data_IF_002204493445
#
_entry.id   IF_002204493445
#
_cell.length_a   1.000
_cell.length_b   1.000
_cell.length_c   1.000
_cell.angle_alpha   90.00
_cell.angle_beta   90.00
_cell.angle_gamma   90.00
#
_symmetry.space_group_name_H-M   'P 1'
#
loop_
_entity.id
_entity.type
_entity.pdbx_description
1 polymer ?
#
# COMPACT_ATOMS: atom_id res chain seq x y z
N UNK A 1 21.79 -20.14 -14.98
CA UNK A 1 20.55 -20.42 -14.87
C UNK A 1 19.46 -21.68 -15.18
N UNK A 2 19.51 -22.00 -16.49
CA UNK A 2 19.13 -22.61 -17.36
C UNK A 2 19.62 -24.20 -16.96
N UNK A 3 20.81 -24.33 -17.30
CA UNK A 3 20.87 -25.90 -16.35
C UNK A 3 20.79 -26.04 -14.94
N UNK A 4 21.18 -24.95 -14.03
CA UNK A 4 20.34 -25.28 -12.76
C UNK A 4 18.57 -25.98 -12.55
N UNK A 5 17.94 -24.91 -13.63
CA UNK A 5 16.39 -24.97 -13.56
C UNK A 5 16.40 -26.43 -13.87
N UNK A 6 16.84 -26.51 -14.94
CA UNK A 6 16.55 -27.92 -15.64
C UNK A 6 17.18 -29.34 -14.75
N UNK A 7 18.30 -29.17 -14.45
CA UNK A 7 18.94 -30.65 -13.24
C UNK A 7 17.86 -30.44 -12.27
N UNK A 8 17.20 -29.08 -11.79
CA UNK A 8 16.37 -29.23 -10.60
C UNK A 8 14.93 -29.88 -11.05
N UNK A 9 14.70 -29.19 -12.12
CA UNK A 9 13.40 -29.95 -13.09
C UNK A 9 13.57 -31.83 -13.02
N UNK A 10 14.48 -32.16 -13.67
CA UNK A 10 14.96 -34.07 -13.61
C UNK A 10 14.96 -34.39 -12.71
N UNK A 11 15.64 -33.90 -11.56
CA UNK A 11 15.45 -34.18 -9.94
C UNK A 11 14.76 -34.45 -9.23
N UNK A 12 13.30 -33.42 -9.70
CA UNK A 12 12.23 -33.49 -8.70
C UNK A 12 11.07 -33.96 -9.37
N UNK A 13 10.27 -34.77 -8.30
CA UNK A 13 8.98 -35.48 -8.81
C UNK A 13 8.35 -34.37 -9.58
N UNK A 14 8.25 -33.23 -9.46
CA UNK A 14 7.36 -32.14 -10.21
C UNK A 14 7.75 -32.31 -11.82
N UNK A 15 6.43 -31.98 -12.58
CA UNK A 15 6.19 -32.42 -13.49
C UNK A 15 6.16 -31.16 -14.57
N UNK A 16 6.03 -29.80 -13.85
CA UNK A 16 6.59 -28.56 -14.02
C UNK A 16 7.21 -27.57 -13.88
N UNK A 17 8.29 -27.26 -14.43
CA UNK A 17 9.09 -25.80 -13.88
C UNK A 17 8.77 -24.67 -14.80
N UNK A 18 9.01 -23.74 -14.45
CA UNK A 18 9.25 -22.39 -14.76
C UNK A 18 10.28 -21.26 -14.60
N UNK A 19 10.94 -20.69 -15.02
CA UNK A 19 12.19 -19.57 -15.37
C UNK A 19 11.80 -18.68 -16.12
N UNK A 20 12.22 -17.50 -15.29
CA UNK A 20 11.94 -16.08 -16.05
C UNK A 20 13.54 -15.81 -16.24
N UNK A 21 13.93 -15.39 -17.72
CA UNK A 21 15.55 -14.72 -17.97
C UNK A 21 15.25 -13.61 -18.17
N UNK A 22 16.04 -12.52 -18.60
CA UNK A 22 16.58 -11.30 -18.83
C UNK A 22 17.24 -11.50 -19.85
N UNK A 23 16.77 -11.20 -21.03
CA UNK A 23 17.83 -11.30 -22.08
C UNK A 23 17.41 -9.38 -22.56
N UNK A 24 19.03 -9.18 -23.53
CA UNK A 24 18.95 -8.19 -24.38
C UNK A 24 18.99 -8.75 -25.68
N UNK A 25 17.99 -7.89 -26.58
CA UNK A 25 17.56 -7.62 -27.91
C UNK A 25 18.61 -7.47 -28.59
N UNK A 26 18.43 -7.34 -29.60
CA UNK A 26 19.21 -7.23 -30.94
C UNK A 26 19.48 -5.59 -31.21
N UNK A 27 18.96 -4.49 -30.93
CA UNK A 27 19.35 -3.07 -30.63
C UNK A 27 19.29 -2.70 -29.47
N UNK A 28 19.39 -3.96 -28.23
CA UNK A 28 19.81 -3.07 -27.17
C UNK A 28 18.68 -3.05 -26.44
N UNK A 29 17.34 -3.48 -25.98
CA UNK A 29 16.34 -3.28 -25.89
C UNK A 29 16.18 -4.43 -24.62
N UNK A 30 15.60 -4.34 -23.27
CA UNK A 30 15.48 -5.34 -22.43
C UNK A 30 14.61 -6.54 -22.91
N UNK A 31 14.62 -7.58 -22.91
CA UNK A 31 13.07 -8.45 -23.10
C UNK A 31 12.89 -9.34 -21.87
N UNK A 32 12.12 -9.71 -21.20
CA UNK A 32 11.84 -10.34 -20.33
C UNK A 32 11.07 -12.12 -20.97
N UNK A 33 11.82 -13.19 -21.07
CA UNK A 33 10.99 -14.05 -21.23
C UNK A 33 10.82 -15.28 -19.66
N UNK A 34 9.90 -16.16 -19.87
CA UNK A 34 9.44 -17.27 -19.41
C UNK A 34 9.15 -17.81 -19.74
N UNK A 35 9.87 -19.10 -19.62
CA UNK A 35 10.37 -20.62 -19.99
C UNK A 35 9.45 -21.45 -19.31
N UNK A 36 8.50 -22.24 -19.87
CA UNK A 36 7.27 -23.16 -18.97
C UNK A 36 8.36 -24.62 -19.89
N UNK A 37 8.52 -25.39 -19.09
CA UNK A 37 8.73 -26.94 -19.04
C UNK A 37 7.83 -27.76 -18.49
N UNK A 38 7.35 -28.58 -19.47
CA UNK A 38 6.34 -29.50 -18.79
C UNK A 38 6.62 -30.91 -19.14
N UNK A 39 6.68 -31.80 -18.27
CA UNK A 39 7.99 -33.35 -18.77
C UNK A 39 6.87 -34.62 -18.22
N UNK A 40 6.30 -35.28 -19.34
CA UNK A 40 5.00 -36.06 -19.14
C UNK A 40 5.65 -37.92 -19.64
N UNK A 41 5.61 -38.69 -18.95
CA UNK A 41 5.96 -40.23 -19.70
C UNK A 41 5.35 -40.81 -20.90
N UNK A 42 6.56 -41.61 -21.56
CA UNK A 42 5.72 -41.85 -22.55
C UNK A 42 4.84 -42.82 -22.37
N UNK A 43 3.77 -43.41 -23.38
CA UNK A 43 2.11 -44.08 -23.10
C UNK A 43 2.70 -45.52 -23.04
N UNK A 44 3.82 -46.11 -23.63
CA UNK A 44 4.03 -47.34 -24.11
C UNK A 44 5.71 -47.96 -23.20
N UNK A 45 5.55 -49.08 -22.75
CA UNK A 45 6.69 -49.65 -21.98
C UNK A 45 7.50 -49.46 -22.88
N UNK A 46 8.68 -48.42 -22.73
CA UNK A 46 9.75 -48.52 -23.41
C UNK A 46 10.22 -46.99 -23.93
N UNK A 47 8.83 -46.22 -24.38
CA UNK A 47 9.13 -45.17 -24.35
C UNK A 47 9.48 -43.63 -24.01
N UNK A 48 10.51 -43.08 -24.27
CA UNK A 48 11.53 -41.74 -24.07
C UNK A 48 10.17 -40.66 -23.26
N UNK A 49 10.69 -40.02 -22.06
CA UNK A 49 9.90 -39.31 -21.45
C UNK A 49 9.98 -38.19 -22.20
N UNK A 50 8.46 -37.44 -22.49
CA UNK A 50 8.84 -35.93 -23.56
C UNK A 50 8.63 -34.97 -22.51
N UNK A 51 9.47 -33.94 -23.27
CA UNK A 51 9.38 -32.64 -22.80
C UNK A 51 9.11 -31.38 -23.54
N UNK A 52 7.79 -31.00 -22.79
CA UNK A 52 7.22 -29.94 -23.93
C UNK A 52 7.89 -28.58 -23.53
N UNK A 53 8.35 -27.31 -23.65
CA UNK A 53 8.89 -26.59 -23.44
C UNK A 53 8.38 -25.24 -24.34
N UNK A 54 8.03 -24.40 -23.73
CA UNK A 54 6.98 -22.86 -24.21
C UNK A 54 7.66 -21.79 -23.97
N UNK A 55 7.92 -20.81 -24.61
CA UNK A 55 8.71 -19.43 -24.07
C UNK A 55 7.53 -18.12 -24.30
N UNK A 56 7.25 -17.21 -23.24
CA UNK A 56 6.21 -16.19 -23.45
C UNK A 56 6.87 -15.19 -22.98
N UNK A 57 6.90 -13.91 -23.77
CA UNK A 57 6.92 -12.69 -23.74
C UNK A 57 6.41 -12.05 -22.74
N UNK A 58 6.71 -11.68 -21.57
CA UNK A 58 6.55 -11.13 -20.39
C UNK A 58 7.35 -9.64 -20.38
N UNK A 59 8.11 -9.04 -20.90
CA UNK A 59 8.37 -7.61 -20.59
C UNK A 59 7.43 -6.56 -20.47
N UNK A 60 6.01 -6.77 -20.74
CA UNK A 60 4.96 -5.87 -20.84
C UNK A 60 4.76 -6.13 -18.92
N UNK A 61 4.68 -7.39 -18.95
CA UNK A 61 3.76 -7.40 -17.29
C UNK A 61 5.40 -7.32 -16.19
N UNK A 62 6.07 -7.42 -16.37
CA UNK A 62 7.34 -7.34 -15.50
C UNK A 62 7.79 -5.52 -15.67
N UNK A 63 7.07 -4.62 -16.59
CA UNK A 63 7.27 -3.50 -16.68
C UNK A 63 6.66 -2.87 -15.63
N UNK A 64 5.07 -3.50 -15.84
CA UNK A 64 4.11 -2.70 -15.09
C UNK A 64 4.25 -3.13 -13.53
N UNK A 65 4.97 -4.47 -13.20
CA UNK A 65 4.83 -4.48 -11.56
C UNK A 65 6.27 -3.80 -11.31
N UNK A 66 7.28 -3.32 -11.77
CA UNK A 66 8.11 -2.85 -11.27
C UNK A 66 8.40 -1.32 -11.50
N UNK A 67 6.73 -0.64 -12.00
CA UNK A 67 6.78 0.44 -12.48
C UNK A 67 5.85 0.97 -10.93
N UNK A 68 4.47 -0.11 -10.76
CA UNK A 68 3.72 -0.24 -9.77
C UNK A 68 4.80 -0.18 -8.79
N UNK A 69 5.55 -1.18 -8.57
CA UNK A 69 6.55 -1.35 -7.24
C UNK A 69 7.31 0.00 -7.15
N UNK A 70 7.67 1.14 -8.38
CA UNK A 70 8.32 2.07 -8.01
C UNK A 70 7.92 3.28 -7.09
N UNK A 71 6.32 3.31 -7.98
CA UNK A 71 5.37 4.49 -7.54
C UNK A 71 5.50 3.77 -5.72
N UNK A 72 4.69 2.24 -5.50
CA UNK A 72 4.54 2.07 -3.98
C UNK A 72 5.45 3.30 -3.15
N UNK A 73 6.88 2.62 -3.17
CA UNK A 73 8.02 3.14 -2.51
C UNK A 73 8.49 4.26 -2.73
N UNK A 74 8.14 5.00 -3.54
CA UNK A 74 7.91 6.61 -3.75
C UNK A 74 7.07 7.50 -2.49
N UNK A 75 5.82 6.95 -3.32
CA UNK A 75 4.54 7.24 -2.22
C UNK A 75 4.74 6.96 -0.61
N UNK A 76 5.47 5.83 -0.48
CA UNK A 76 5.66 5.53 0.92
C UNK A 76 7.36 6.39 1.22
N UNK A 77 7.75 6.80 0.86
CA UNK A 77 8.95 7.89 0.98
C UNK A 77 8.64 9.11 1.13
N UNK A 78 7.06 9.82 0.54
CA UNK A 78 6.65 10.77 0.71
C UNK A 78 6.26 11.17 1.87
N UNK A 79 5.37 9.57 2.29
CA UNK A 79 4.48 9.67 3.33
C UNK A 79 5.31 9.60 4.95
N UNK A 80 6.43 8.48 4.86
CA UNK A 80 7.73 8.90 5.56
C UNK A 80 8.65 10.29 6.38
N UNK A 81 8.42 11.14 5.02
CA UNK A 81 9.28 12.40 5.18
C UNK A 81 7.89 13.44 5.50
N UNK A 82 6.89 13.25 6.01
CA UNK A 82 5.66 14.16 6.53
C UNK A 82 5.49 13.81 7.91
N UNK A 83 5.91 14.96 8.51
CA UNK A 83 6.07 15.04 10.26
C UNK A 83 4.25 15.05 10.27
N UNK A 84 3.05 14.14 9.92
CA UNK A 84 2.28 14.87 9.65
C UNK A 84 1.25 13.16 10.35
N UNK A 85 0.67 12.92 10.77
CA UNK A 85 -0.44 11.76 10.82
C UNK A 85 -1.72 11.87 9.74
N UNK A 86 -1.41 10.82 8.79
CA UNK A 86 -2.84 11.09 7.95
C UNK A 86 -3.98 9.76 8.40
N UNK A 87 -5.23 9.96 8.70
CA UNK A 87 -6.34 9.33 8.69
C UNK A 87 -7.41 9.56 7.69
N UNK A 88 -7.56 8.29 7.41
CA UNK A 88 -8.93 8.07 6.10
C UNK A 88 -10.14 7.61 7.56
N UNK A 89 -11.07 8.27 7.21
CA UNK A 89 -12.60 8.08 7.87
C UNK A 89 -13.28 7.73 6.57
N UNK A 90 -14.44 6.85 7.17
CA UNK A 90 -15.39 7.00 6.95
C UNK A 90 -16.90 7.98 6.36
N UNK A 91 -17.57 8.04 6.26
CA UNK A 91 -18.81 9.06 6.21
C UNK A 91 -19.55 9.31 7.63
N UNK A 92 -19.16 7.93 8.88
CA UNK A 92 -20.02 7.68 10.04
C UNK A 92 -18.38 8.03 11.05
N UNK A 93 -17.31 8.08 10.61
CA UNK A 93 -16.42 8.88 11.71
C UNK A 93 -15.34 7.06 12.19
N UNK A 94 -15.53 6.78 11.32
CA UNK A 94 -14.75 5.14 11.76
C UNK A 94 -13.93 5.53 11.01
N UNK A 95 -12.43 5.28 10.98
CA UNK A 95 -11.20 5.15 10.78
C UNK A 95 -10.68 3.88 10.08
N UNK A 96 -10.83 3.84 8.92
CA UNK A 96 -10.71 2.45 7.82
C UNK A 96 -9.56 2.34 7.64
N UNK A 97 -8.45 3.76 7.70
CA UNK A 97 -6.40 3.09 7.59
C UNK A 97 -5.71 4.68 8.38
N UNK A 98 -4.78 3.91 8.62
CA UNK A 98 -4.13 5.17 9.42
C UNK A 98 -2.73 5.27 8.59
N UNK A 99 -2.37 6.20 8.22
CA UNK A 99 -0.85 6.08 7.54
C UNK A 99 0.13 7.15 8.44
N UNK A 100 1.65 6.81 8.78
CA UNK A 100 2.24 7.81 8.88
C UNK A 100 4.05 7.75 9.18
N UNK A 101 4.43 8.25 9.30
CA UNK A 101 5.98 8.12 9.41
C UNK A 101 6.26 6.81 10.44
N UNK A 102 7.79 5.94 10.03
CA UNK A 102 7.99 5.13 10.85
C UNK A 102 8.49 6.02 12.46
N UNK A 103 8.46 5.54 13.30
CA UNK A 103 8.75 6.18 14.74
C UNK A 103 7.95 7.24 15.47
N UNK A 104 6.55 7.89 14.86
CA UNK A 104 6.00 8.79 14.82
C UNK A 104 4.87 8.26 16.01
N UNK A 105 4.76 8.72 17.76
CA UNK A 105 3.80 7.98 18.45
C UNK A 105 3.14 8.94 18.41
N UNK A 106 2.10 7.58 18.06
CA UNK A 106 0.43 8.08 18.88
C UNK A 106 -0.19 7.78 19.79
N UNK A 107 -1.23 8.06 20.10
CA UNK A 107 -1.72 7.91 21.66
C UNK A 107 -2.45 6.57 22.02
N UNK A 108 -2.38 5.65 20.40
CA UNK A 108 -2.94 4.27 20.85
C UNK A 108 -2.19 3.72 19.50
N UNK A 109 -1.85 2.56 19.60
CA UNK A 109 -1.61 1.52 18.20
C UNK A 109 -2.25 1.79 17.09
N UNK A 110 -1.66 1.52 16.07
CA UNK A 110 -2.34 1.79 14.69
C UNK A 110 -3.28 0.50 14.60
N UNK A 111 -2.56 -0.68 15.31
CA UNK A 111 -4.25 -2.28 15.00
C UNK A 111 -5.39 -1.35 16.06
N UNK A 112 -5.16 -0.98 16.71
CA UNK A 112 -6.41 -0.26 17.73
C UNK A 112 -7.12 1.05 17.38
N UNK A 113 -6.28 1.60 16.59
CA UNK A 113 -6.82 2.88 15.87
C UNK A 113 -8.04 2.16 14.28
N UNK A 114 -7.56 1.02 13.69
CA UNK A 114 -8.16 0.69 12.70
C UNK A 114 -9.28 0.44 12.70
N UNK A 115 -10.51 0.72 12.11
CA UNK A 115 -11.80 -0.06 12.85
C UNK A 115 -12.37 0.75 13.75
N UNK A 116 -11.71 1.63 14.60
CA UNK A 116 -12.21 2.52 15.74
C UNK A 116 -13.19 3.34 15.45
N UNK A 117 -14.11 3.55 16.11
CA UNK A 117 -14.83 4.60 15.76
C UNK A 117 -13.99 5.81 16.32
N UNK A 118 -14.39 7.13 15.71
CA UNK A 118 -13.57 8.04 15.93
C UNK A 118 -13.98 8.84 17.26
N UNK A 119 -14.93 9.11 17.97
CA UNK A 119 -15.86 9.02 18.93
C UNK A 119 -15.81 8.30 20.26
N UNK A 120 -14.72 7.36 20.30
CA UNK A 120 -13.97 6.48 21.20
C UNK A 120 -12.72 6.99 21.98
N UNK A 121 -12.34 7.92 20.98
CA UNK A 121 -10.75 8.55 20.49
C UNK A 121 -10.91 10.29 21.47
N UNK A 122 -11.84 10.54 20.61
CA UNK A 122 -12.22 12.27 20.77
C UNK A 122 -13.67 12.39 21.56
N UNK A 123 -13.55 13.91 22.42
CA UNK A 123 -14.46 14.21 23.22
C UNK A 123 -15.56 14.64 22.07
N UNK A 124 -16.78 14.97 22.98
CA UNK A 124 -17.45 15.18 21.82
C UNK A 124 -18.26 16.05 21.42
N UNK A 125 -17.16 17.07 21.89
CA UNK A 125 -17.19 18.34 20.83
C UNK A 125 -16.25 17.67 19.73
N UNK A 126 -15.04 17.57 19.60
CA UNK A 126 -14.30 17.45 18.81
C UNK A 126 -15.01 16.35 17.63
N UNK A 127 -15.90 15.27 18.34
CA UNK A 127 -16.05 14.45 17.46
C UNK A 127 -17.33 15.09 16.39
N UNK A 128 -18.38 15.61 17.00
CA UNK A 128 -18.98 16.51 16.18
C UNK A 128 -18.37 17.16 15.11
N UNK A 129 -17.24 18.34 15.46
CA UNK A 129 -16.91 19.01 14.92
C UNK A 129 -16.23 18.21 13.33
N UNK A 130 -15.55 17.02 13.56
CA UNK A 130 -15.48 15.99 12.85
C UNK A 130 -15.86 15.72 11.90
N UNK A 131 -17.42 15.13 12.27
CA UNK A 131 -18.49 14.44 11.87
C UNK A 131 -19.10 15.94 10.58
N UNK A 132 -19.44 16.57 11.52
CA UNK A 132 -20.03 17.79 10.72
C UNK A 132 -19.03 18.39 9.53
N UNK A 133 -17.82 18.21 9.47
CA UNK A 133 -16.96 18.58 8.49
C UNK A 133 -16.58 17.84 7.72
N UNK A 134 -16.46 16.29 7.94
CA UNK A 134 -16.64 15.40 6.65
C UNK A 134 -17.71 15.03 5.80
N UNK A 135 -19.10 15.30 6.17
CA UNK A 135 -20.43 15.22 5.66
C UNK A 135 -20.31 16.36 4.42
N UNK A 136 -19.66 17.74 5.37
CA UNK A 136 -19.82 19.09 4.79
C UNK A 136 -18.55 18.72 3.00
N UNK A 137 -17.76 17.88 3.60
CA UNK A 137 -16.56 17.38 2.78
C UNK A 137 -17.12 16.58 1.43
N UNK A 138 -17.86 15.58 2.27
CA UNK A 138 -18.33 14.55 0.97
C UNK A 138 -19.35 15.16 0.33
N UNK A 139 -20.18 16.19 0.74
CA UNK A 139 -21.28 16.64 -0.12
C UNK A 139 -20.83 17.38 -1.15
N UNK A 140 -19.61 18.72 -0.57
CA UNK A 140 -19.71 19.67 -1.88
C UNK A 140 -17.86 19.30 -2.48
N UNK A 141 -17.29 18.22 -2.01
CA UNK A 141 -16.02 17.89 -2.81
C UNK A 141 -14.87 18.89 -2.18
N UNK A 142 -15.37 19.46 -1.34
CA UNK A 142 -13.97 20.70 -0.79
C UNK A 142 -13.47 20.42 0.52
N UNK A 143 -12.21 20.72 0.22
CA UNK A 143 -11.28 20.75 1.82
C UNK A 143 -11.71 21.51 2.33
N UNK A 144 -11.79 20.50 3.64
CA UNK A 144 -12.16 21.47 4.98
C UNK A 144 -10.92 21.37 5.91
N UNK A 145 -11.09 22.68 6.45
CA UNK A 145 -9.58 22.80 7.76
C UNK A 145 -10.43 23.15 9.14
N UNK A 146 -10.08 22.26 10.05
CA UNK A 146 -10.76 22.05 11.33
C UNK A 146 -9.41 22.37 12.14
N UNK A 147 -8.84 23.74 13.63
CA UNK A 147 -8.28 23.47 14.37
C UNK A 147 -9.12 23.17 15.98
N UNK A 148 -8.62 21.69 16.75
CA UNK A 148 -9.06 21.21 17.73
C UNK A 148 -8.26 20.87 18.89
N UNK A 149 -8.14 20.94 19.79
CA UNK A 149 -7.93 20.88 21.40
C UNK A 149 -7.84 18.53 21.36
N UNK A 150 -7.02 18.42 21.99
CA UNK A 150 -6.51 16.76 22.09
C UNK A 150 -5.75 17.11 23.49
N UNK A 151 -6.26 16.44 24.59
CA UNK A 151 -4.94 16.15 25.95
C UNK A 151 -4.60 14.69 25.27
N UNK A 152 -3.21 14.83 25.68
CA UNK A 152 -2.19 13.79 25.49
C UNK A 152 -1.66 14.23 26.15
N UNK A 153 -1.70 12.68 27.53
CA UNK A 153 -0.59 12.65 28.92
C UNK A 153 -0.67 13.66 29.73
N UNK A 154 -2.09 14.31 30.14
CA UNK A 154 -2.34 15.40 30.83
C UNK A 154 -1.97 16.53 30.21
N UNK A 155 -1.14 16.77 29.36
CA UNK A 155 -1.33 17.86 28.51
C UNK A 155 -2.05 18.46 27.44
N UNK A 156 -2.58 19.52 27.29
CA UNK A 156 -3.46 20.10 26.20
C UNK A 156 -2.89 20.41 24.70
N UNK A 157 -2.77 19.74 23.90
CA UNK A 157 -2.21 19.83 22.53
C UNK A 157 -3.44 20.01 21.65
N UNK A 158 -2.73 20.89 20.61
CA UNK A 158 -3.54 21.49 20.01
C UNK A 158 -3.52 21.15 18.57
N UNK A 159 -4.19 20.80 17.64
CA UNK A 159 -3.96 20.28 16.17
C UNK A 159 -4.71 20.33 14.89
N UNK A 160 -4.07 21.03 14.00
CA UNK A 160 -5.08 21.03 12.75
C UNK A 160 -5.34 20.09 11.97
N UNK A 161 -6.68 19.56 11.56
CA UNK A 161 -7.03 18.79 10.29
C UNK A 161 -7.23 18.94 8.85
N UNK A 162 -7.05 19.33 8.53
CA UNK A 162 -7.40 19.42 6.87
C UNK A 162 -8.37 18.28 6.24
N UNK A 163 -9.02 18.03 6.04
CA UNK A 163 -10.12 17.17 5.12
C UNK A 163 -9.95 17.39 4.08
N UNK A 164 -10.22 15.90 3.32
CA UNK A 164 -10.03 16.39 1.72
C UNK A 164 -11.06 14.99 1.44
N UNK A 165 -11.57 14.89 0.17
CA UNK A 165 -12.47 13.72 -0.10
C UNK A 165 -11.41 12.98 -1.10
N UNK A 166 -11.86 11.21 -0.54
CA UNK A 166 -10.89 10.52 -0.64
C UNK A 166 -11.26 9.12 -2.04
N UNK A 167 -11.32 8.50 -1.16
CA UNK A 167 -12.14 7.02 -2.47
C UNK A 167 -13.55 6.60 -2.27
N UNK A 168 -14.17 6.75 -2.84
CA UNK A 168 -15.39 6.10 -2.75
C UNK A 168 -16.15 7.19 -1.44
N UNK A 169 -16.92 6.70 -0.36
CA UNK A 169 -17.25 7.55 0.92
C UNK A 169 -16.77 7.75 1.73
N UNK A 170 -15.38 8.01 1.64
CA UNK A 170 -13.91 8.57 2.84
C UNK A 170 -13.38 9.50 2.29
N UNK A 171 -13.20 10.06 3.51
CA UNK A 171 -12.15 11.52 3.40
C UNK A 171 -11.00 11.06 4.06
N UNK A 172 -9.66 12.06 3.03
CA UNK A 172 -8.70 11.74 3.85
C UNK A 172 -8.26 12.68 5.13
N UNK A 173 -7.94 12.67 6.15
CA UNK A 173 -7.30 13.91 7.28
C UNK A 173 -5.82 13.65 7.63
N UNK A 174 -5.31 14.87 6.99
CA UNK A 174 -3.75 15.24 7.53
C UNK A 174 -3.83 16.30 8.45
N UNK A 175 -3.39 15.01 10.19
CA UNK A 175 -3.10 15.90 10.71
C UNK A 175 -1.57 16.52 11.48
N UNK A 176 -1.77 17.90 12.14
CA UNK A 176 -0.68 18.54 11.93
C UNK A 176 -0.54 19.10 13.72
N UNK A 177 0.21 18.53 14.30
CA UNK A 177 0.02 19.80 15.62
C UNK A 177 0.89 21.16 15.51
N UNK A 178 0.06 21.83 16.21
CA UNK A 178 0.05 23.26 15.60
C UNK A 178 0.68 23.76 17.05
N UNK A 179 0.91 23.19 18.38
CA UNK A 179 1.12 23.33 19.70
C UNK A 179 2.16 24.75 19.52
N UNK A 180 3.16 24.85 18.67
CA UNK A 180 4.35 25.73 18.92
C UNK A 180 4.09 26.62 18.10
N UNK A 181 3.25 27.19 17.07
CA UNK A 181 2.53 28.25 16.12
C UNK A 181 1.60 28.97 17.14
N UNK A 182 0.67 28.13 18.20
CA UNK A 182 -0.13 28.48 19.48
C UNK A 182 0.98 29.38 20.43
N UNK A 183 2.17 28.71 21.00
CA UNK A 183 2.81 29.17 21.92
C UNK A 183 3.44 30.45 22.22
N UNK A 184 3.65 30.76 20.19
CA UNK A 184 4.35 31.82 19.82
C UNK A 184 3.48 33.22 19.16
N UNK A 185 1.93 32.83 19.02
CA UNK A 185 1.43 34.22 18.93
C UNK A 185 0.64 34.37 20.37
#
# INVERSE_FOLDING_TARGET
AYQTAFAKMLASESKASQIQVRCVGEHGEVIWLEDHFLSYKGNEEGDPDKLLAYTVNVTSQCEKEQHIKHLEEHNRKIIEALPEFIFIFDENFFITDVLMAPGTILLHPVEVLKGADGRSIYSPEVSDLFLCNIRECLKDGKLKEIEYPLEVDGSKHYFQARIAPFEGNTVLALIHDIGDRIRRS
#
